data_IF_967563158972
#
_entry.id   IF_967563158972
#
_cell.length_a   1.000
_cell.length_b   1.000
_cell.length_c   1.000
_cell.angle_alpha   90.00
_cell.angle_beta   90.00
_cell.angle_gamma   90.00
#
_symmetry.space_group_name_H-M   'P 1'
#
loop_
_entity.id
_entity.type
_entity.pdbx_description
1 polymer ?
#
# COMPACT_ATOMS: atom_id res chain seq x y z
N UNK A 1 32.70 -27.44 -60.23
CA UNK A 1 32.08 -26.56 -61.46
C UNK A 1 31.37 -25.52 -61.02
N UNK A 2 31.11 -24.63 -61.26
CA UNK A 2 30.83 -23.33 -60.89
C UNK A 2 29.29 -23.03 -60.72
N UNK A 3 28.74 -22.34 -59.32
CA UNK A 3 27.73 -21.14 -59.21
C UNK A 3 27.39 -20.80 -58.20
N UNK A 4 27.61 -20.11 -57.66
CA UNK A 4 26.88 -18.35 -58.06
C UNK A 4 26.99 -17.21 -56.31
N UNK A 5 27.22 -16.77 -56.24
CA UNK A 5 26.97 -16.07 -55.14
C UNK A 5 25.33 -15.22 -55.52
N UNK A 6 24.68 -15.19 -54.43
CA UNK A 6 23.98 -13.62 -54.34
C UNK A 6 24.08 -13.48 -52.96
N UNK A 7 24.51 -11.97 -52.55
CA UNK A 7 24.05 -10.92 -51.47
C UNK A 7 22.47 -10.86 -51.64
N UNK A 8 22.35 -10.87 -49.94
CA UNK A 8 21.06 -10.09 -49.61
C UNK A 8 21.06 -9.67 -48.73
N UNK A 9 21.40 -7.98 -48.08
CA UNK A 9 21.52 -7.71 -47.45
C UNK A 9 21.05 -7.31 -45.74
N UNK A 10 22.38 -6.95 -44.87
CA UNK A 10 21.98 -6.91 -43.97
C UNK A 10 20.79 -5.51 -43.45
N UNK A 11 19.85 -5.81 -42.89
CA UNK A 11 18.72 -4.95 -42.49
C UNK A 11 19.32 -4.00 -41.43
N UNK A 12 19.37 -3.01 -41.38
CA UNK A 12 19.68 -1.39 -40.37
C UNK A 12 19.39 -2.26 -39.27
N UNK A 13 19.85 -2.18 -38.24
CA UNK A 13 19.57 -2.18 -36.56
C UNK A 13 19.50 -0.77 -36.23
N UNK A 14 18.33 -0.31 -36.77
CA UNK A 14 17.76 0.86 -35.74
C UNK A 14 16.47 1.23 -35.44
N UNK A 15 15.88 0.66 -34.38
CA UNK A 15 14.63 1.35 -33.88
C UNK A 15 14.76 1.30 -32.61
N UNK A 16 15.27 2.32 -31.97
CA UNK A 16 14.60 3.28 -30.45
C UNK A 16 13.56 2.07 -30.03
N UNK A 17 14.03 1.73 -28.80
CA UNK A 17 12.74 1.41 -28.12
C UNK A 17 11.67 2.32 -27.76
N UNK A 18 10.35 2.90 -27.89
CA UNK A 18 9.57 3.88 -27.94
C UNK A 18 10.29 4.44 -26.04
N UNK A 19 10.63 5.20 -26.10
CA UNK A 19 11.08 6.36 -25.33
C UNK A 19 9.76 6.83 -24.55
N UNK A 20 9.67 5.96 -23.39
CA UNK A 20 8.32 5.52 -22.24
C UNK A 20 7.37 6.48 -23.05
N UNK A 21 6.07 7.18 -23.16
CA UNK A 21 4.95 7.97 -22.64
C UNK A 21 5.07 8.11 -21.59
N UNK A 22 5.54 9.15 -21.23
CA UNK A 22 5.54 10.00 -19.72
C UNK A 22 3.55 10.10 -20.04
N UNK A 23 2.60 9.22 -19.50
CA UNK A 23 1.65 9.49 -19.35
C UNK A 23 0.99 10.80 -18.61
N UNK A 24 0.96 11.63 -19.09
CA UNK A 24 0.23 12.61 -18.87
C UNK A 24 -0.93 12.04 -18.20
N UNK A 25 -1.04 12.88 -16.66
CA UNK A 25 -1.97 13.38 -15.56
C UNK A 25 -3.40 12.18 -16.06
N UNK A 26 -3.25 10.77 -16.39
CA UNK A 26 -4.35 10.14 -16.25
C UNK A 26 -4.81 9.90 -14.52
N UNK A 27 -6.26 10.50 -14.74
CA UNK A 27 -7.04 10.43 -13.25
C UNK A 27 -6.76 8.88 -13.10
N UNK A 28 -6.04 8.49 -11.86
CA UNK A 28 -5.96 7.10 -11.88
C UNK A 28 -7.37 6.94 -11.13
N UNK A 29 -7.98 5.82 -11.77
CA UNK A 29 -9.34 4.91 -11.79
C UNK A 29 -9.47 4.64 -9.87
N UNK A 30 -11.09 5.24 -9.62
CA UNK A 30 -10.76 4.93 -7.97
C UNK A 30 -11.48 3.55 -7.84
N UNK A 31 -10.81 2.98 -6.99
CA UNK A 31 -10.68 1.61 -6.36
C UNK A 31 -12.22 1.61 -5.42
N UNK A 32 -12.46 2.78 -4.29
CA UNK A 32 -13.24 2.61 -3.77
C UNK A 32 -14.03 3.95 -3.75
N UNK A 33 -15.35 4.74 -3.33
CA UNK A 33 -15.69 6.05 -3.41
C UNK A 33 -16.63 5.71 -2.43
N UNK A 34 -16.84 6.70 -0.95
CA UNK A 34 -17.54 6.65 0.05
C UNK A 34 -17.36 7.75 0.93
N UNK A 35 -18.69 7.70 1.57
CA UNK A 35 -18.97 8.98 2.32
C UNK A 35 -18.38 8.98 3.92
N UNK A 36 -17.50 9.52 4.51
CA UNK A 36 -16.87 8.78 5.62
C UNK A 36 -17.03 10.44 6.38
N UNK A 37 -16.76 10.20 7.96
CA UNK A 37 -16.74 11.09 9.39
C UNK A 37 -15.33 11.71 9.50
N UNK A 38 -14.98 12.50 9.16
CA UNK A 38 -13.21 12.89 9.60
C UNK A 38 -13.29 14.16 10.64
N UNK A 39 -13.37 13.50 11.91
CA UNK A 39 -13.34 14.77 12.86
C UNK A 39 -14.88 14.87 12.80
N UNK A 40 -15.16 16.07 12.35
CA UNK A 40 -16.94 16.84 12.78
C UNK A 40 -17.40 16.86 11.58
N UNK A 41 -16.61 16.69 10.54
CA UNK A 41 -17.26 16.87 8.97
C UNK A 41 -17.50 15.55 8.03
N UNK A 42 -18.26 15.64 7.77
CA UNK A 42 -18.66 14.68 6.26
C UNK A 42 -17.84 14.94 5.19
N UNK A 43 -16.80 13.89 4.67
CA UNK A 43 -16.31 13.78 3.63
C UNK A 43 -16.49 12.86 2.26
N UNK A 44 -16.36 13.42 1.06
CA UNK A 44 -16.04 12.62 0.18
C UNK A 44 -14.93 12.09 0.40
N UNK A 45 -14.77 10.43 0.11
CA UNK A 45 -13.87 9.94 0.45
C UNK A 45 -13.34 8.97 -0.99
N UNK A 46 -11.87 8.96 -1.71
CA UNK A 46 -11.68 8.06 -3.05
C UNK A 46 -10.42 7.45 -2.45
N UNK A 47 -10.37 6.55 -2.71
CA UNK A 47 -9.48 5.20 -2.60
C UNK A 47 -9.10 5.08 -4.02
N UNK A 48 -7.52 4.98 -4.17
CA UNK A 48 -7.24 4.42 -5.42
C UNK A 48 -6.22 3.32 -5.06
N UNK A 49 -5.20 2.85 -5.60
CA UNK A 49 -4.39 2.32 -6.15
C UNK A 49 -2.80 2.95 -5.32
N UNK A 50 -3.07 3.84 -5.28
CA UNK A 50 -1.73 4.97 -4.96
C UNK A 50 -1.68 6.24 -4.00
N UNK A 51 -2.89 6.05 -3.79
CA UNK A 51 -3.66 7.65 -2.61
C UNK A 51 -4.64 7.13 -2.14
N UNK A 52 -4.93 7.79 -0.87
CA UNK A 52 -6.16 8.22 -0.27
C UNK A 52 -6.78 9.91 -0.05
N UNK A 53 -7.60 9.57 -1.06
CA UNK A 53 -8.11 11.51 -1.05
C UNK A 53 -9.28 11.71 -0.20
N UNK A 54 -9.83 12.64 0.33
CA UNK A 54 -10.59 13.16 0.58
C UNK A 54 -10.66 15.15 0.81
N UNK A 55 -12.59 15.14 0.49
CA UNK A 55 -12.89 16.33 0.49
C UNK A 55 -14.02 16.75 1.50
N UNK A 56 -14.13 17.53 2.53
CA UNK A 56 -15.54 18.02 2.66
C UNK A 56 -16.63 18.15 2.13
N UNK A 57 -17.33 17.81 2.15
CA UNK A 57 -19.34 17.64 1.50
C UNK A 57 -19.40 19.00 1.78
N UNK A 58 -19.80 20.02 0.40
CA UNK A 58 -20.47 20.82 0.69
C UNK A 58 -21.69 20.78 0.90
N UNK A 59 -22.82 21.67 1.46
CA UNK A 59 -24.27 21.99 1.81
C UNK A 59 -24.45 22.12 0.67
N UNK A 60 -25.44 21.69 -0.31
CA UNK A 60 -26.27 22.57 -1.41
C UNK A 60 -26.85 23.70 -1.10
N UNK A 61 -26.41 24.89 -1.60
CA UNK A 61 -26.65 26.43 -0.95
C UNK A 61 -28.03 26.52 -1.23
N UNK A 62 -29.11 26.42 -1.31
CA UNK A 62 -30.64 27.10 -1.64
C UNK A 62 -30.41 28.65 -1.04
N UNK A 63 -30.36 29.34 -2.02
CA UNK A 63 -30.67 30.60 -1.86
C UNK A 63 -29.33 31.66 -1.36
N UNK A 64 -29.11 32.84 -2.25
CA UNK A 64 -27.51 33.28 -2.27
C UNK A 64 -27.71 33.93 -1.13
N UNK A 65 -26.43 33.78 -0.56
CA UNK A 65 -25.26 35.13 0.15
C UNK A 65 -24.05 34.76 0.09
N UNK A 66 -23.61 35.66 -0.71
CA UNK A 66 -22.51 35.34 -0.96
C UNK A 66 -21.46 35.83 0.46
N UNK A 67 -21.42 34.69 1.08
CA UNK A 67 -20.39 34.49 1.77
C UNK A 67 -18.92 33.57 1.54
N UNK A 68 -17.96 34.37 1.76
CA UNK A 68 -16.54 33.63 1.15
C UNK A 68 -16.30 32.32 1.30
N UNK A 69 -16.73 31.68 0.38
CA UNK A 69 -16.63 30.21 0.91
C UNK A 69 -15.21 29.56 0.14
N UNK A 70 -13.84 29.74 1.28
CA UNK A 70 -12.73 29.62 1.54
C UNK A 70 -12.54 27.83 0.76
N UNK A 71 -12.10 27.42 -0.35
CA UNK A 71 -12.17 26.39 -1.07
C UNK A 71 -11.90 25.36 0.34
N UNK A 72 -12.40 24.24 0.58
CA UNK A 72 -11.73 23.36 1.76
C UNK A 72 -10.69 22.95 1.11
N UNK A 73 -9.81 22.69 1.66
CA UNK A 73 -8.42 22.39 0.71
C UNK A 73 -8.55 20.29 0.93
N UNK A 74 -8.78 20.07 -0.36
CA UNK A 74 -8.67 18.52 -0.54
C UNK A 74 -7.85 18.21 0.45
N UNK A 75 -7.42 17.15 1.20
CA UNK A 75 -6.57 16.53 2.24
C UNK A 75 -6.35 14.98 1.98
N UNK A 76 -5.00 14.87 1.20
CA UNK A 76 -4.35 13.60 0.70
C UNK A 76 -3.28 12.73 1.60
N UNK A 77 -2.71 11.54 1.32
CA UNK A 77 -2.32 10.97 1.83
C UNK A 77 -1.99 9.78 0.79
N UNK A 78 -0.55 9.59 0.67
CA UNK A 78 -0.04 8.71 -0.72
C UNK A 78 0.16 7.38 0.22
N UNK A 79 0.12 5.75 -0.58
CA UNK A 79 0.15 4.78 0.17
C UNK A 79 1.09 4.48 0.91
N UNK A 80 2.37 5.08 -0.04
CA UNK A 80 3.86 4.61 0.39
C UNK A 80 3.85 5.48 2.05
N UNK A 81 2.90 6.26 2.29
CA UNK A 81 3.42 6.75 4.09
C UNK A 81 1.76 6.27 4.87
N UNK A 82 1.06 5.48 4.06
CA UNK A 82 0.37 4.79 5.05
C UNK A 82 0.82 3.35 5.28
N UNK A 83 1.19 3.22 6.70
CA UNK A 83 1.85 1.49 7.33
C UNK A 83 0.97 0.88 8.25
N UNK A 84 -0.29 1.47 8.27
CA UNK A 84 -1.48 0.51 9.13
C UNK A 84 -2.73 0.94 8.69
N UNK A 85 -3.13 -0.25 8.59
CA UNK A 85 -5.38 0.06 8.84
C UNK A 85 -5.45 -0.95 9.94
N UNK A 86 -6.59 -0.08 10.67
CA UNK A 86 -7.27 -1.44 11.87
C UNK A 86 -9.32 -0.48 11.60
N UNK A 87 -9.62 -1.83 11.79
CA UNK A 87 -11.49 -1.76 12.26
C UNK A 87 -11.74 -0.99 13.77
N UNK A 88 -12.05 -0.03 14.11
CA UNK A 88 -12.22 0.82 14.91
C UNK A 88 -13.31 0.52 15.49
N UNK A 89 -13.29 -0.21 17.15
CA UNK A 89 -14.70 -0.55 17.68
C UNK A 89 -14.73 -0.08 18.90
N UNK A 90 -15.61 0.03 19.20
CA UNK A 90 -16.44 1.07 20.67
C UNK A 90 -17.10 -0.37 21.76
N UNK A 91 -16.12 -0.63 22.50
CA UNK A 91 -16.58 -2.01 23.52
C UNK A 91 -17.85 -0.85 24.74
N UNK A 92 -18.59 -1.35 25.33
CA UNK A 92 -19.40 -0.97 26.04
C UNK A 92 -18.94 -1.69 27.48
N UNK A 93 -19.11 -0.98 28.68
CA UNK A 93 -18.18 -1.86 29.59
C UNK A 93 -19.04 -2.73 30.45
N UNK A 94 -18.13 -3.63 30.72
CA UNK A 94 -18.62 -5.16 30.69
C UNK A 94 -18.74 -6.19 29.76
N UNK A 95 -18.25 -5.35 28.16
CA UNK A 95 -18.14 -6.55 27.20
C UNK A 95 -17.16 -7.00 27.12
N UNK A 96 -17.08 -8.58 26.70
CA UNK A 96 -15.94 -9.12 26.42
C UNK A 96 -14.80 -9.45 25.40
N UNK A 97 -16.58 -9.86 24.35
CA UNK A 97 -16.19 -9.32 22.95
C UNK A 97 -17.42 -8.94 22.44
N UNK A 98 -16.88 -8.56 21.07
CA UNK A 98 -17.30 -7.68 20.02
C UNK A 98 -17.95 -6.14 20.61
N UNK A 99 -18.35 -5.37 19.96
CA UNK A 99 -18.07 -3.78 20.11
C UNK A 99 -18.92 -3.43 18.87
N UNK A 100 -19.59 -1.95 18.94
CA UNK A 100 -20.48 -1.12 18.14
C UNK A 100 -18.92 -1.01 16.89
N UNK A 101 -18.60 -0.95 15.78
CA UNK A 101 -17.61 -0.55 15.11
C UNK A 101 -18.12 0.76 14.30
N UNK A 102 -17.35 1.37 14.62
CA UNK A 102 -17.17 2.97 14.41
C UNK A 102 -16.51 3.76 13.37
N UNK A 103 -15.75 2.77 12.40
CA UNK A 103 -15.09 3.13 11.37
C UNK A 103 -13.72 2.60 11.25
N UNK A 104 -13.04 2.86 10.05
CA UNK A 104 -11.59 2.51 9.75
C UNK A 104 -10.63 3.70 10.57
N UNK A 105 -9.50 3.05 10.95
CA UNK A 105 -8.30 3.56 11.49
C UNK A 105 -6.92 3.13 10.43
N UNK A 106 -6.93 4.67 9.92
CA UNK A 106 -5.08 4.63 8.87
C UNK A 106 -4.42 5.48 9.74
N UNK A 107 -2.87 4.20 9.97
CA UNK A 107 -2.17 5.03 10.40
C UNK A 107 -0.99 5.84 9.02
N UNK A 108 -0.74 6.79 9.22
CA UNK A 108 0.53 7.27 8.77
C UNK A 108 1.66 7.82 8.99
N UNK A 109 2.61 7.72 8.34
CA UNK A 109 3.79 7.98 8.97
C UNK A 109 4.66 9.49 7.79
N UNK A 110 4.71 10.44 8.41
CA UNK A 110 4.85 11.69 7.23
C UNK A 110 6.27 12.34 8.03
N UNK A 111 7.32 12.42 7.01
CA UNK A 111 8.27 13.10 7.13
C UNK A 111 8.07 14.64 7.85
N UNK A 112 8.59 15.12 8.51
CA UNK A 112 8.70 16.74 9.01
C UNK A 112 9.86 17.13 9.15
N UNK A 113 10.76 17.91 8.61
CA UNK A 113 11.85 17.90 8.20
C UNK A 113 12.45 16.71 8.53
N UNK A 114 13.72 16.45 9.45
CA UNK A 114 14.68 15.45 9.69
C UNK A 114 13.87 14.38 10.79
N UNK A 115 12.73 14.31 11.11
CA UNK A 115 11.78 13.07 12.16
C UNK A 115 10.91 13.26 11.09
N UNK A 116 10.74 11.52 11.51
CA UNK A 116 9.64 11.22 10.91
C UNK A 116 8.35 11.19 11.99
N UNK A 117 6.80 11.35 11.56
CA UNK A 117 5.73 11.78 12.32
C UNK A 117 4.90 10.42 12.24
N UNK A 118 4.23 10.25 12.86
CA UNK A 118 3.53 8.84 13.72
C UNK A 118 2.30 10.33 13.28
N UNK A 119 0.56 9.68 12.88
CA UNK A 119 -0.35 10.41 12.88
C UNK A 119 -1.77 9.00 12.48
N UNK A 120 -2.91 9.25 13.15
CA UNK A 120 -3.87 8.28 13.23
C UNK A 120 -5.10 8.77 12.23
N UNK A 121 -5.40 8.73 11.12
CA UNK A 121 -6.48 9.05 10.44
C UNK A 121 -8.04 8.60 10.74
N UNK A 122 -8.92 8.82 11.30
CA UNK A 122 -10.42 8.14 11.64
C UNK A 122 -11.05 8.35 10.74
N UNK A 123 -11.62 7.38 9.80
CA UNK A 123 -12.95 7.39 8.64
C UNK A 123 -13.80 7.02 9.23
N UNK A 124 -14.76 8.10 9.93
CA UNK A 124 -15.98 7.33 10.85
C UNK A 124 -17.03 6.61 10.03
N UNK A 125 -17.40 5.60 10.07
CA UNK A 125 -18.70 4.93 9.49
C UNK A 125 -19.82 3.89 10.11
N UNK A 126 -21.08 4.51 10.13
CA UNK A 126 -21.42 3.14 11.17
C UNK A 126 -21.73 1.72 9.91
N UNK A 127 -21.77 1.88 8.88
CA UNK A 127 -22.31 0.79 7.94
C UNK A 127 -20.93 -0.28 8.45
N UNK A 128 -21.43 -1.70 8.98
CA UNK A 128 -20.01 -2.44 9.02
C UNK A 128 -19.84 -2.64 7.40
N UNK A 129 -20.41 -3.36 6.77
CA UNK A 129 -20.04 -3.98 5.40
C UNK A 129 -19.26 -2.56 4.82
N UNK A 130 -19.83 -1.31 4.83
CA UNK A 130 -18.54 -0.16 4.01
C UNK A 130 -17.46 -0.11 4.72
N UNK A 131 -17.60 -0.28 6.00
CA UNK A 131 -16.29 -0.17 6.82
C UNK A 131 -15.12 -1.86 6.58
N UNK A 132 -15.60 -2.97 6.50
CA UNK A 132 -14.94 -4.10 6.01
C UNK A 132 -14.97 -4.05 4.43
N UNK A 133 -15.42 -4.08 3.34
CA UNK A 133 -15.07 -3.33 2.03
C UNK A 133 -13.91 -2.27 2.23
N UNK A 134 -13.86 -1.41 2.76
CA UNK A 134 -12.86 -0.43 2.62
C UNK A 134 -11.42 -1.13 3.58
N UNK A 135 -12.13 -1.81 4.48
CA UNK A 135 -10.71 -2.14 5.43
C UNK A 135 -9.94 -3.42 4.89
N UNK A 136 -10.62 -4.34 3.48
CA UNK A 136 -10.20 -5.50 2.83
C UNK A 136 -9.42 -4.87 1.85
N UNK A 137 -10.13 -3.66 1.08
CA UNK A 137 -9.29 -3.42 -0.17
C UNK A 137 -8.11 -2.71 0.53
N UNK A 138 -8.27 -1.83 1.42
CA UNK A 138 -6.17 -0.92 1.96
C UNK A 138 -5.67 -2.38 2.17
N UNK A 139 -6.34 -3.42 3.37
CA UNK A 139 -5.33 -4.48 3.58
C UNK A 139 -4.86 -5.50 2.44
N UNK A 140 -5.11 -5.68 1.59
CA UNK A 140 -4.62 -6.08 0.14
C UNK A 140 -3.43 -5.11 -0.82
N UNK A 141 -4.27 -3.74 -1.11
CA UNK A 141 -3.25 -2.28 -1.36
C UNK A 141 -1.87 -2.54 -0.48
N UNK A 142 -2.03 -2.84 0.77
CA UNK A 142 -0.24 -3.18 2.14
C UNK A 142 -0.34 -4.34 2.15
N UNK A 143 -0.26 -4.95 1.56
CA UNK A 143 0.33 -6.69 1.60
C UNK A 143 0.10 -6.94 3.08
N UNK A 144 -1.39 -7.04 3.94
CA UNK A 144 -1.51 -7.43 5.45
C UNK A 144 -1.71 -8.98 5.34
N UNK A 145 -0.36 -9.35 6.25
CA UNK A 145 -0.34 -10.29 6.35
C UNK A 145 -1.02 -11.42 7.15
N UNK A 146 -2.28 -12.21 7.23
CA UNK A 146 -2.98 -13.16 7.98
C UNK A 146 -2.61 -13.97 8.95
N UNK A 147 -2.05 -15.05 8.30
CA UNK A 147 -1.48 -16.33 8.96
C UNK A 147 0.03 -16.24 8.45
N UNK A 148 0.42 -17.59 9.61
CA UNK A 148 2.03 -18.23 9.10
C UNK A 148 2.24 -18.48 7.60
N UNK A 149 3.32 -18.20 6.92
CA UNK A 149 3.83 -18.66 5.78
C UNK A 149 2.96 -17.67 4.77
N UNK A 150 2.49 -16.33 4.71
CA UNK A 150 2.00 -15.71 4.00
C UNK A 150 2.65 -14.70 2.97
N UNK A 151 3.65 -14.45 4.21
CA UNK A 151 4.66 -13.70 4.19
C UNK A 151 5.42 -13.85 2.86
N UNK A 152 6.12 -15.41 2.89
CA UNK A 152 7.25 -15.77 2.46
C UNK A 152 6.23 -16.19 1.15
N UNK A 153 4.92 -16.55 0.83
CA UNK A 153 4.50 -16.62 -0.37
C UNK A 153 4.57 -15.64 -0.80
N UNK A 154 3.76 -14.52 -0.24
CA UNK A 154 3.93 -12.88 -1.58
C UNK A 154 5.42 -12.20 -1.84
N UNK A 155 6.65 -12.67 -1.12
CA UNK A 155 7.74 -12.76 -1.61
C UNK A 155 8.44 -13.18 -2.82
N UNK A 156 7.78 -14.65 -2.57
CA UNK A 156 7.91 -16.00 -3.77
C UNK A 156 7.04 -15.28 -4.87
N UNK A 157 6.22 -14.86 -5.18
CA UNK A 157 5.13 -14.46 -6.23
C UNK A 157 5.47 -13.01 -7.11
N UNK A 158 6.26 -12.09 -5.82
CA UNK A 158 6.17 -10.40 -6.25
C UNK A 158 7.04 -10.21 -7.47
N UNK A 159 7.31 -9.65 -7.80
CA UNK A 159 8.21 -8.29 -8.70
C UNK A 159 8.90 -7.87 -7.84
N UNK A 160 9.75 -7.88 -6.85
CA UNK A 160 10.55 -7.59 -5.82
C UNK A 160 10.92 -6.06 -7.03
N UNK A 161 11.72 -5.83 -7.58
CA UNK A 161 12.76 -5.47 -8.69
C UNK A 161 11.56 -4.06 -8.63
N UNK A 162 10.19 -4.12 -9.05
CA UNK A 162 9.34 -2.76 -8.62
C UNK A 162 9.71 -2.05 -6.94
N UNK A 163 10.12 -2.71 -6.37
CA UNK A 163 9.64 -2.09 -5.05
C UNK A 163 11.65 -1.53 -4.38
N UNK A 164 11.76 -0.23 -4.11
CA UNK A 164 12.67 0.48 -3.66
C UNK A 164 13.37 -0.40 -1.76
N UNK A 165 12.34 -0.91 -1.65
CA UNK A 165 12.61 -1.34 -0.03
C UNK A 165 11.32 -2.37 0.28
N UNK A 166 11.58 -3.04 1.77
CA UNK A 166 10.03 -4.06 2.06
C UNK A 166 10.50 -3.63 3.49
N UNK A 167 9.51 -3.01 4.41
CA UNK A 167 8.90 -2.89 5.22
C UNK A 167 8.52 -3.72 6.55
N UNK A 168 9.01 -4.37 7.18
CA UNK A 168 8.29 -5.33 8.31
C UNK A 168 7.85 -4.64 9.04
N UNK A 169 6.25 -4.81 9.76
CA UNK A 169 5.84 -4.19 10.87
C UNK A 169 4.75 -5.50 11.53
N UNK A 170 5.91 -5.47 12.61
CA UNK A 170 5.36 -6.73 13.22
C UNK A 170 6.23 -7.11 14.46
N UNK A 171 6.08 -7.86 14.64
CA UNK A 171 6.99 -8.45 16.10
C UNK A 171 7.98 -9.91 15.29
N UNK A 172 8.40 -10.30 16.27
CA UNK A 172 10.10 -11.28 15.81
C UNK A 172 9.73 -12.13 14.78
N UNK A 173 8.56 -12.74 14.82
CA UNK A 173 8.25 -13.89 14.17
C UNK A 173 7.81 -13.65 12.64
N UNK A 174 7.18 -12.66 12.35
CA UNK A 174 7.17 -11.68 11.05
C UNK A 174 8.16 -11.13 10.33
N UNK A 175 9.21 -10.86 11.78
CA UNK A 175 10.52 -10.03 10.52
C UNK A 175 11.67 -11.40 10.28
N UNK A 176 11.45 -12.30 11.14
CA UNK A 176 12.10 -13.77 10.65
C UNK A 176 11.33 -14.42 9.54
N UNK A 177 10.08 -14.46 9.02
CA UNK A 177 9.16 -14.59 7.84
C UNK A 177 9.85 -14.23 6.61
N UNK A 178 9.73 -12.45 6.71
CA UNK A 178 9.64 -12.12 5.93
C UNK A 178 11.79 -12.13 5.33
N UNK A 179 12.80 -11.88 6.82
CA UNK A 179 13.68 -12.26 6.24
C UNK A 179 14.71 -13.37 5.50
N UNK A 180 14.07 -14.33 5.62
CA UNK A 180 13.42 -15.70 5.14
C UNK A 180 13.65 -15.55 4.00
N UNK A 181 12.36 -15.11 3.67
CA UNK A 181 11.86 -15.09 2.36
C UNK A 181 12.44 -14.32 1.31
N UNK A 182 12.80 -13.32 1.92
CA UNK A 182 13.93 -12.21 0.70
C UNK A 182 15.17 -12.98 0.46
N UNK A 183 15.64 -13.64 1.47
CA UNK A 183 16.60 -14.68 1.24
C UNK A 183 16.45 -15.70 0.36
N UNK A 184 15.90 -16.15 0.52
CA UNK A 184 15.41 -17.07 -0.22
C UNK A 184 14.77 -16.92 -1.80
N UNK A 185 14.01 -15.58 -1.36
CA UNK A 185 14.29 -14.87 -3.23
C UNK A 185 15.23 -15.20 -3.97
N UNK A 186 16.17 -14.19 -3.53
CA UNK A 186 17.21 -13.93 -3.70
C UNK A 186 18.07 -15.30 -4.51
N UNK A 187 18.30 -16.07 -4.09
CA UNK A 187 18.61 -17.59 -3.85
C UNK A 187 18.32 -17.90 -5.11
N UNK A 188 16.78 -18.27 -5.54
CA UNK A 188 16.12 -18.40 -6.74
C UNK A 188 16.27 -18.18 -7.98
N UNK A 189 16.35 -16.22 -7.44
CA UNK A 189 16.23 -15.69 -8.81
C UNK A 189 18.00 -15.43 -9.30
N UNK A 190 19.29 -16.14 -8.55
CA UNK A 190 20.55 -16.25 -9.18
C UNK A 190 20.35 -17.86 -9.45
N UNK A 191 19.80 -18.57 -9.53
CA UNK A 191 19.14 -20.45 -9.70
C UNK A 191 20.27 -21.10 -8.45
N UNK A 192 20.52 -20.66 -6.98
CA UNK A 192 20.92 -21.17 -6.08
C UNK A 192 20.85 -22.30 -5.40
N UNK A 193 21.16 -23.25 -4.76
CA UNK A 193 20.55 -23.91 -3.66
C UNK A 193 20.31 -23.42 -2.37
N UNK A 194 19.02 -23.92 -2.24
CA UNK A 194 18.09 -23.57 -1.41
C UNK A 194 18.02 -24.32 0.08
N UNK A 195 18.40 -25.53 -0.44
CA UNK A 195 18.44 -26.79 0.73
C UNK A 195 20.23 -25.98 1.97
N UNK A 196 21.32 -26.04 1.13
CA UNK A 196 22.78 -25.15 2.17
C UNK A 196 23.21 -23.99 1.96
N UNK A 197 22.64 -22.94 2.30
CA UNK A 197 23.25 -21.87 1.98
C UNK A 197 24.49 -21.44 2.93
N UNK A 198 25.55 -22.38 2.10
CA UNK A 198 26.88 -21.63 3.11
C UNK A 198 27.39 -20.55 2.64
N UNK A 199 26.96 -19.82 1.58
CA UNK A 199 27.52 -18.32 0.95
C UNK A 199 25.94 -18.04 0.71
N UNK A 200 25.18 -17.72 1.25
CA UNK A 200 23.99 -16.47 0.49
C UNK A 200 24.29 -15.72 -0.26
N UNK A 201 23.07 -15.57 -1.68
CA UNK A 201 23.19 -14.44 -2.43
C UNK A 201 22.37 -13.07 -1.63
N UNK A 202 23.27 -11.82 -1.29
CA UNK A 202 22.25 -10.98 -0.74
C UNK A 202 20.98 -10.54 -1.37
N UNK A 203 20.39 -10.42 -0.51
CA UNK A 203 18.95 -9.45 -0.88
C UNK A 203 19.10 -8.12 -1.04
N UNK A 204 18.18 -8.33 -2.57
CA UNK A 204 18.75 -6.97 -3.36
C UNK A 204 17.88 -5.76 -2.50
N UNK A 205 16.49 -6.10 -1.55
CA UNK A 205 16.15 -4.94 -1.40
C UNK A 205 16.61 -4.58 0.14
N UNK A 206 17.03 -3.09 0.33
CA UNK A 206 16.82 -3.35 1.55
C UNK A 206 15.30 -3.48 2.43
N UNK A 207 15.58 -4.14 3.93
CA UNK A 207 14.89 -4.38 4.69
C UNK A 207 14.70 -3.49 6.16
N UNK A 208 13.44 -2.46 5.98
CA UNK A 208 13.37 -1.86 7.32
C UNK A 208 12.34 -2.53 9.09
N UNK A 209 12.56 -2.46 9.52
CA UNK A 209 11.44 -2.78 10.72
C UNK A 209 11.41 -1.62 11.01
N UNK A 210 9.49 -2.21 11.20
CA UNK A 210 8.84 -0.90 12.59
C UNK A 210 8.26 -2.08 13.78
N UNK A 211 8.59 -2.25 14.92
CA UNK A 211 8.02 -2.74 15.85
C UNK A 211 6.94 -2.88 16.13
N UNK A 212 5.58 -3.75 16.01
CA UNK A 212 4.37 -3.97 16.59
C UNK A 212 4.26 -4.45 17.69
N UNK A 213 4.64 -4.30 18.69
CA UNK A 213 4.08 -5.19 20.17
C UNK A 213 3.14 -6.27 19.97
N UNK A 214 3.35 -7.03 21.07
CA UNK A 214 2.27 -8.57 20.77
C UNK A 214 0.79 -7.94 21.29
N UNK A 215 0.63 -6.75 21.75
CA UNK A 215 -1.29 -6.65 21.21
C UNK A 215 -1.39 -5.92 20.09
N UNK A 216 -0.68 -5.66 18.70
CA UNK A 216 -1.47 -5.84 17.82
C UNK A 216 -1.56 -6.06 16.66
N UNK A 217 -2.12 -7.03 16.82
CA UNK A 217 -2.54 -8.39 15.44
C UNK A 217 -2.81 -8.07 14.15
N UNK A 218 -1.55 -7.26 13.83
CA UNK A 218 -1.27 -6.95 12.15
C UNK A 218 0.28 -6.75 11.74
N UNK A 219 0.14 -7.31 10.68
CA UNK A 219 1.54 -7.48 9.81
C UNK A 219 1.43 -7.50 8.78
N UNK A 220 2.41 -6.05 8.73
CA UNK A 220 2.17 -5.70 7.34
C UNK A 220 4.15 -5.64 6.37
N UNK A 221 3.82 -5.98 5.25
CA UNK A 221 5.33 -6.09 4.56
C UNK A 221 5.15 -4.97 3.64
#
# INVERSE_FOLDING_TARGET
LYRGEERRGAAPLDRDPPRGEEAAGGEEEPLLRGIFQIGKRSCDVVLSARQLRWSPIQPESRGGDSNMNLPYKEELVEMKDIFSVKLKRRRFVGQKKGGVLLGITVFVCLKKENKLKDSAINFNNLSEDHCHSWFNCLKEILNVTEYEGHALSLLKECELHTFDGVVCIGGDGSTSEIAHGLLLRAQMDAGRDTDYILSPVRAPLPLGIIPAGENRRYRFI
#
